data_IF_820800912598
#
_entry.id   IF_820800912598
#
_cell.length_a   1.000
_cell.length_b   1.000
_cell.length_c   1.000
_cell.angle_alpha   90.00
_cell.angle_beta   90.00
_cell.angle_gamma   90.00
#
_symmetry.space_group_name_H-M   'P 1'
#
loop_
_entity.id
_entity.type
_entity.pdbx_description
1 polymer ?
#
# COMPACT_ATOMS: atom_id res chain seq x y z
N UNK A 1 16.56 -15.44 -12.12
CA UNK A 1 15.69 -16.71 -11.06
C UNK A 1 16.13 -16.03 -9.85
N UNK A 2 17.30 -15.85 -9.51
CA UNK A 2 17.49 -15.48 -7.93
C UNK A 2 17.20 -13.91 -7.57
N UNK A 3 17.30 -12.98 -9.40
CA UNK A 3 16.31 -11.58 -8.81
C UNK A 3 15.32 -11.69 -8.74
N UNK A 4 14.12 -12.27 -8.90
CA UNK A 4 12.88 -12.32 -8.72
C UNK A 4 12.51 -12.57 -7.33
N UNK A 5 13.19 -13.99 -6.97
CA UNK A 5 13.39 -13.89 -5.33
C UNK A 5 13.61 -12.51 -4.69
N UNK A 6 14.52 -12.29 -4.43
CA UNK A 6 15.32 -11.06 -4.00
C UNK A 6 13.97 -9.64 -4.07
N UNK A 7 13.24 -9.74 -5.23
CA UNK A 7 12.35 -8.32 -5.62
C UNK A 7 11.29 -9.41 -5.41
N UNK A 8 10.39 -10.02 -5.21
CA UNK A 8 9.56 -10.62 -4.08
C UNK A 8 9.91 -10.57 -2.36
N UNK A 9 10.80 -10.92 -1.92
CA UNK A 9 11.10 -10.49 -0.63
C UNK A 9 11.12 -9.47 -0.09
N UNK A 10 11.90 -8.32 -1.21
CA UNK A 10 12.11 -7.10 -0.35
C UNK A 10 10.78 -6.55 -0.65
N UNK A 11 9.66 -6.86 -1.73
CA UNK A 11 8.34 -6.21 -1.92
C UNK A 11 7.33 -6.87 -0.62
N UNK A 12 7.96 -7.45 0.08
CA UNK A 12 6.71 -8.55 1.03
C UNK A 12 7.11 -7.38 2.19
N UNK A 13 8.58 -6.90 2.28
CA UNK A 13 8.75 -6.25 3.21
C UNK A 13 8.24 -4.80 3.10
N UNK A 14 8.08 -4.38 1.71
CA UNK A 14 7.99 -2.85 1.70
C UNK A 14 6.72 -2.98 2.02
N UNK A 15 5.62 -4.12 1.64
CA UNK A 15 4.30 -4.42 1.77
C UNK A 15 4.10 -3.94 3.75
N UNK A 16 4.60 -4.94 4.47
CA UNK A 16 4.19 -4.64 5.56
C UNK A 16 4.63 -3.18 6.22
N UNK A 17 5.85 -2.37 5.87
CA UNK A 17 6.16 -1.18 6.04
C UNK A 17 5.36 -0.10 5.87
N UNK A 18 4.44 -0.37 4.73
CA UNK A 18 3.23 0.64 4.46
C UNK A 18 2.11 0.25 5.07
N UNK A 19 2.04 -0.41 5.88
CA UNK A 19 1.34 -0.51 6.63
C UNK A 19 0.85 0.64 8.43
N UNK A 20 2.54 0.38 8.25
CA UNK A 20 3.02 0.82 9.52
C UNK A 20 3.10 2.64 8.88
N UNK A 21 3.55 3.37 7.42
CA UNK A 21 3.43 4.41 7.18
C UNK A 21 1.48 4.67 7.71
N UNK A 22 0.91 3.92 7.06
CA UNK A 22 -0.45 4.40 7.24
C UNK A 22 -0.88 4.48 8.73
N UNK A 23 -0.66 3.57 9.81
CA UNK A 23 -0.25 4.03 11.16
C UNK A 23 -0.18 5.23 11.29
N UNK A 24 1.54 5.43 11.03
CA UNK A 24 1.86 6.83 11.50
C UNK A 24 0.98 7.79 10.39
N UNK A 25 0.93 7.92 9.38
CA UNK A 25 -0.44 9.27 9.05
C UNK A 25 -1.79 9.01 9.49
N UNK A 26 -2.44 8.22 10.48
CA UNK A 26 -3.29 8.09 11.45
C UNK A 26 -3.12 9.07 12.61
N UNK A 27 -1.92 8.57 13.19
CA UNK A 27 -1.00 9.06 14.32
C UNK A 27 -0.96 10.51 14.46
N UNK A 28 -0.33 11.08 12.96
CA UNK A 28 0.19 12.35 12.83
C UNK A 28 -1.21 12.89 12.85
N UNK A 29 -2.37 12.84 11.92
CA UNK A 29 -3.44 13.24 12.00
C UNK A 29 -3.99 13.36 13.14
N UNK A 30 -4.51 12.45 14.59
CA UNK A 30 -4.87 12.45 16.20
C UNK A 30 -3.95 13.38 16.78
N UNK A 31 -2.81 13.52 16.18
CA UNK A 31 -1.50 14.73 17.32
C UNK A 31 -1.82 15.80 16.46
N UNK A 32 -2.03 16.10 15.66
CA UNK A 32 -2.15 17.37 14.84
C UNK A 32 -0.64 17.73 14.37
N UNK A 33 0.20 16.87 14.25
CA UNK A 33 1.46 16.75 13.54
C UNK A 33 1.51 17.09 12.10
N UNK A 34 0.52 17.89 11.79
CA UNK A 34 0.51 18.28 10.25
C UNK A 34 1.87 18.58 9.18
N UNK A 35 2.42 18.89 9.75
CA UNK A 35 3.82 19.05 8.98
C UNK A 35 4.09 18.12 7.88
N UNK A 36 4.43 17.19 7.90
CA UNK A 36 4.54 16.02 7.21
C UNK A 36 3.98 15.31 6.91
N UNK A 37 2.77 15.74 6.53
CA UNK A 37 1.58 14.57 6.25
C UNK A 37 1.01 14.70 4.70
N UNK A 38 1.59 15.70 3.85
CA UNK A 38 1.67 15.46 2.46
C UNK A 38 2.99 14.69 1.77
N UNK A 39 3.62 14.74 2.43
CA UNK A 39 5.13 14.34 1.96
C UNK A 39 4.68 12.92 2.38
N UNK A 40 4.33 12.38 3.59
CA UNK A 40 3.87 11.06 4.06
C UNK A 40 3.04 10.38 2.66
N UNK A 41 1.91 10.69 2.74
CA UNK A 41 0.75 10.75 1.47
C UNK A 41 1.84 10.01 0.22
N UNK A 42 2.48 10.97 -0.16
CA UNK A 42 3.23 11.13 -1.06
C UNK A 42 3.91 9.94 -1.20
N UNK A 43 4.74 9.92 -0.06
CA UNK A 43 5.62 8.35 -0.02
C UNK A 43 5.00 7.46 -0.43
N UNK A 44 3.52 7.05 0.13
CA UNK A 44 3.14 6.23 0.45
C UNK A 44 2.32 5.93 -1.25
N UNK A 45 2.30 6.61 -1.69
CA UNK A 45 1.39 6.58 -2.93
C UNK A 45 2.10 6.11 -4.02
N UNK A 46 3.91 6.57 -3.82
CA UNK A 46 5.03 5.85 -4.86
C UNK A 46 5.54 4.97 -4.33
N UNK A 47 5.38 4.36 -3.36
CA UNK A 47 5.99 3.03 -2.97
C UNK A 47 4.96 1.83 -3.32
N UNK A 48 3.48 2.41 -3.32
CA UNK A 48 2.83 1.23 -4.32
C UNK A 48 2.88 1.25 -5.65
N UNK A 49 3.48 2.20 -5.77
CA UNK A 49 3.65 2.69 -7.48
C UNK A 49 4.78 2.03 -7.65
N UNK A 50 5.59 1.94 -6.98
CA UNK A 50 6.77 1.06 -6.76
C UNK A 50 6.97 -0.19 -6.91
N UNK A 51 6.03 -0.79 -5.92
CA UNK A 51 5.24 -2.10 -5.92
C UNK A 51 4.92 -2.86 -7.45
N UNK A 52 3.85 -1.87 -7.67
CA UNK A 52 3.38 -2.53 -9.24
C UNK A 52 4.05 -2.33 -9.88
N UNK A 53 5.24 -1.82 -10.33
CA UNK A 53 6.26 -1.61 -11.12
C UNK A 53 7.32 -3.30 -10.99
N UNK A 54 7.71 -3.18 -9.80
CA UNK A 54 8.33 -4.60 -9.52
C UNK A 54 7.67 -5.89 -9.53
N UNK A 55 6.37 -5.97 -9.23
CA UNK A 55 5.34 -6.87 -8.86
C UNK A 55 5.02 -7.58 -10.57
N UNK A 56 4.63 -6.56 -11.33
CA UNK A 56 3.96 -6.96 -12.50
C UNK A 56 4.17 -8.10 -13.53
N UNK A 57 6.13 -8.21 -13.52
CA UNK A 57 6.48 -9.33 -14.31
C UNK A 57 6.19 -10.48 -13.80
N UNK A 58 6.03 -10.29 -12.51
CA UNK A 58 6.06 -11.68 -11.70
C UNK A 58 4.78 -12.37 -11.64
N UNK A 59 3.41 -11.34 -11.59
CA UNK A 59 2.38 -11.64 -11.81
C UNK A 59 1.42 -11.88 -13.48
N UNK A 60 2.53 -10.93 -14.14
CA UNK A 60 2.18 -11.92 -15.81
C UNK A 60 2.83 -13.44 -15.98
N UNK A 61 3.70 -13.60 -15.16
CA UNK A 61 4.38 -14.91 -14.98
C UNK A 61 3.57 -16.25 -14.51
N UNK A 62 2.82 -15.93 -13.26
CA UNK A 62 1.95 -16.48 -12.91
C UNK A 62 0.43 -16.76 -13.27
N UNK A 63 0.25 -15.90 -14.08
CA UNK A 63 -1.14 -15.74 -14.93
C UNK A 63 -1.99 -14.86 -14.23
N UNK A 64 -1.97 -13.84 -13.05
CA UNK A 64 -2.52 -13.48 -11.75
C UNK A 64 -3.28 -12.33 -12.88
N UNK A 65 -4.23 -12.52 -12.98
CA UNK A 65 -5.25 -11.15 -13.46
C UNK A 65 -5.55 -10.33 -12.91
N UNK A 66 -5.62 -11.00 -11.44
CA UNK A 66 -6.43 -10.07 -10.06
C UNK A 66 -5.43 -8.53 -9.22
N UNK A 67 -4.30 -9.46 -9.09
CA UNK A 67 -3.49 -8.36 -8.66
C UNK A 67 -3.29 -6.98 -9.21
N UNK A 68 -3.51 -6.85 -10.32
CA UNK A 68 -3.65 -5.03 -11.16
C UNK A 68 -4.92 -4.51 -10.74
N UNK A 69 -6.04 -5.12 -10.99
CA UNK A 69 -7.32 -4.62 -10.28
C UNK A 69 -7.01 -4.19 -8.35
N UNK A 70 -6.79 -5.69 -7.89
CA UNK A 70 -6.75 -5.47 -6.23
C UNK A 70 -5.74 -4.27 -5.82
N UNK A 71 -4.23 -4.32 -6.86
CA UNK A 71 -3.11 -2.79 -6.37
C UNK A 71 -4.61 -1.22 -6.70
N UNK A 72 -4.76 -1.58 -7.70
CA UNK A 72 -5.64 0.10 -8.15
C UNK A 72 -6.42 0.06 -7.14
N UNK A 73 -7.24 -0.77 -6.54
CA UNK A 73 -8.36 -0.70 -5.88
C UNK A 73 -7.63 0.54 -4.57
N UNK A 74 -6.45 -0.49 -4.13
CA UNK A 74 -5.69 0.39 -2.93
C UNK A 74 -4.87 1.69 -3.24
N UNK A 75 -4.68 1.65 -4.20
CA UNK A 75 -4.03 2.75 -5.04
C UNK A 75 -5.26 4.02 -4.86
N UNK A 76 -6.21 3.73 -5.61
CA UNK A 76 -7.22 4.30 -5.85
C UNK A 76 -7.59 4.86 -4.65
N UNK A 77 -7.51 4.51 -3.36
CA UNK A 77 -8.01 4.31 -1.75
C UNK A 77 -6.79 5.48 -1.11
N UNK A 78 -5.49 5.12 -1.12
CA UNK A 78 -4.72 6.47 -1.33
C UNK A 78 -4.54 7.56 -1.62
N UNK A 79 -4.95 7.45 -3.00
CA UNK A 79 -5.24 8.95 -3.38
C UNK A 79 -6.73 9.50 -3.18
N UNK A 80 -7.47 8.98 -2.46
CA UNK A 80 -8.67 9.74 -2.11
C UNK A 80 -8.50 10.20 -1.12
N UNK A 81 -7.97 9.50 0.20
CA UNK A 81 -7.02 9.99 1.03
C UNK A 81 -6.30 11.24 1.29
N UNK A 82 -5.81 10.91 0.21
CA UNK A 82 -4.66 12.54 0.08
C UNK A 82 -5.87 13.96 -0.24
N UNK A 83 -6.98 13.60 -1.17
CA UNK A 83 -7.91 14.25 -1.68
C UNK A 83 -8.91 14.60 -0.14
N UNK A 84 -9.09 13.94 1.03
CA UNK A 84 -9.78 14.52 1.77
C UNK A 84 -8.57 14.99 2.94
N UNK A 85 -7.67 14.91 2.77
CA UNK A 85 -6.82 15.70 3.93
C UNK A 85 -6.05 17.50 3.02
N UNK A 86 -6.13 17.31 1.67
CA UNK A 86 -6.12 18.35 0.58
C UNK A 86 -6.99 19.35 0.47
N UNK A 87 -8.47 18.78 1.18
CA UNK A 87 -9.47 20.02 1.30
C UNK A 87 -9.82 19.91 3.25
N UNK A 88 -8.62 19.49 4.26
CA UNK A 88 -8.70 20.04 5.46
C UNK A 88 -9.31 18.94 6.28
N UNK A 89 -10.42 18.06 6.03
CA UNK A 89 -11.24 17.41 6.64
C UNK A 89 -10.55 16.27 7.32
N UNK A 90 -9.39 16.73 8.80
CA UNK A 90 -8.61 15.28 9.42
C UNK A 90 -9.81 14.72 10.09
N UNK A 91 -10.84 14.61 10.51
CA UNK A 91 -11.94 13.77 11.39
C UNK A 91 -12.23 12.74 9.87
N UNK A 92 -12.92 13.14 8.81
CA UNK A 92 -13.39 12.24 7.71
C UNK A 92 -11.54 11.24 7.40
N UNK A 93 -10.78 12.01 7.06
CA UNK A 93 -9.39 11.00 7.39
C UNK A 93 -9.21 10.12 7.92
N UNK A 94 -9.72 9.99 9.15
CA UNK A 94 -9.15 9.18 10.39
C UNK A 94 -10.14 8.28 9.93
N UNK A 95 -11.22 8.61 10.13
CA UNK A 95 -12.71 7.31 9.70
C UNK A 95 -12.22 6.58 8.71
N UNK A 96 -11.97 7.50 7.22
CA UNK A 96 -11.84 6.90 5.84
C UNK A 96 -10.38 5.78 5.80
N UNK A 97 -9.47 5.97 7.36
CA UNK A 97 -8.58 5.42 7.36
C UNK A 97 -8.63 3.81 7.82
N UNK A 98 -9.60 4.22 8.92
CA UNK A 98 -9.94 3.48 9.65
C UNK A 98 -10.97 2.87 9.13
N UNK A 99 -11.95 2.84 8.36
CA UNK A 99 -13.81 2.46 7.31
C UNK A 99 -12.70 1.47 6.30
N UNK A 100 -12.03 2.08 5.53
CA UNK A 100 -11.74 2.07 4.17
C UNK A 100 -10.56 1.67 3.68
N UNK A 101 -9.44 2.30 3.98
CA UNK A 101 -8.01 2.24 3.51
C UNK A 101 -7.24 1.02 4.22
N UNK A 102 -7.95 0.97 5.61
CA UNK A 102 -7.06 -0.16 6.07
C UNK A 102 -7.73 -2.15 5.97
N UNK A 103 -9.13 -2.14 5.02
CA UNK A 103 -9.96 -2.95 4.38
C UNK A 103 -8.79 -3.44 3.28
N UNK A 104 -8.83 -1.86 2.15
CA UNK A 104 -8.22 -2.39 0.72
C UNK A 104 -6.72 -2.70 1.02
N UNK A 105 -5.92 -2.07 2.04
CA UNK A 105 -5.01 -2.77 1.93
C UNK A 105 -4.76 -4.35 2.67
N UNK A 106 -6.03 -4.68 3.93
CA UNK A 106 -5.59 -5.90 3.82
C UNK A 106 -6.17 -6.75 2.92
N UNK A 107 -7.10 -7.02 1.91
CA UNK A 107 -7.27 -7.15 0.57
C UNK A 107 -5.88 -7.53 0.30
N UNK A 108 -5.19 -6.63 -0.59
CA UNK A 108 -4.12 -6.54 -1.00
C UNK A 108 -2.90 -7.30 -0.56
N UNK A 109 -2.64 -7.02 0.73
CA UNK A 109 -1.37 -7.62 1.20
C UNK A 109 -1.81 -9.07 1.56
N UNK A 110 -2.97 -9.68 1.62
CA UNK A 110 -3.76 -11.17 1.86
C UNK A 110 -3.66 -11.56 0.37
N UNK A 111 -3.31 -11.27 -1.07
CA UNK A 111 -3.91 -11.21 -1.94
C UNK A 111 -2.54 -11.72 -2.26
N UNK A 112 -1.00 -10.58 -2.14
CA UNK A 112 -0.06 -10.68 -2.47
C UNK A 112 1.06 -12.00 -1.46
N UNK A 113 0.58 -11.69 -0.07
CA UNK A 113 0.83 -13.03 0.58
C UNK A 113 0.77 -14.73 0.13
N UNK A 114 -0.63 -14.56 -0.57
CA UNK A 114 -1.00 -15.65 -1.02
C UNK A 114 -0.81 -16.35 -1.90
N UNK A 115 -0.23 -15.64 -2.81
CA UNK A 115 0.39 -15.60 -4.19
C UNK A 115 1.72 -16.02 -4.80
N UNK A 116 2.85 -14.90 -3.24
CA UNK A 116 4.41 -14.48 -3.35
C UNK A 116 4.96 -15.59 -2.05
N UNK A 117 4.00 -15.79 -1.19
CA UNK A 117 4.88 -16.23 0.07
C UNK A 117 5.72 -17.68 -0.08
N UNK A 118 5.03 -18.57 -0.76
CA UNK A 118 5.89 -20.07 -1.13
C UNK A 118 7.11 -19.86 -2.38
N UNK A 119 7.06 -18.43 -2.69
CA UNK A 119 8.75 -18.69 -3.34
C UNK A 119 9.60 -17.08 -2.36
N UNK A 120 8.96 -17.54 -0.80
CA UNK A 120 10.17 -16.69 -0.45
C UNK A 120 10.87 -17.73 0.50
N UNK A 121 10.29 -18.62 0.48
CA UNK A 121 10.77 -20.09 1.46
C UNK A 121 11.66 -20.68 0.63
N UNK A 122 13.15 -20.24 0.51
CA UNK A 122 13.91 -21.13 -0.18
C UNK A 122 15.06 -21.02 0.37
#
# INVERSE_FOLDING_TARGET
MNDYIETIKKSIELSDVLKDGINYVKETIIFREYGELDDLIGSLLDSVIYLKKALNPVFLEIKDSEYEKILKDFENSLSFLKDILDNGDMDEAVKFIEDNLFLKYKIWKKHLDNKLKKYTYC
#
